data_IF_961930962755
#
_entry.id   IF_961930962755
#
_cell.length_a   1.000
_cell.length_b   1.000
_cell.length_c   1.000
_cell.angle_alpha   90.00
_cell.angle_beta   90.00
_cell.angle_gamma   90.00
#
_symmetry.space_group_name_H-M   'P 1'
#
loop_
_entity.id
_entity.type
_entity.pdbx_description
1 polymer ?
#
# COMPACT_ATOMS: atom_id res chain seq x y z
N UNK A 1 -26.34 9.96 11.89
CA UNK A 1 -26.17 8.87 11.31
C UNK A 1 -24.91 8.00 11.51
N UNK A 2 -24.60 6.69 11.89
CA UNK A 2 -23.78 6.03 11.86
C UNK A 2 -23.79 4.96 9.99
N UNK A 3 -22.49 4.89 9.79
CA UNK A 3 -22.43 3.72 8.76
C UNK A 3 -21.26 3.36 9.28
N UNK A 4 -21.10 1.60 9.08
CA UNK A 4 -19.90 0.62 8.99
C UNK A 4 -19.81 -0.19 7.22
N UNK A 5 -18.85 0.16 6.67
CA UNK A 5 -18.25 -0.95 5.72
C UNK A 5 -17.38 -1.80 6.08
N UNK A 6 -17.14 -2.82 5.58
CA UNK A 6 -15.99 -4.16 5.57
C UNK A 6 -16.23 -4.40 3.94
N UNK A 7 -14.74 -4.34 3.50
CA UNK A 7 -13.96 -4.75 2.32
C UNK A 7 -13.68 -5.42 1.84
N UNK A 8 -13.27 -6.66 0.61
CA UNK A 8 -12.69 -7.28 1.05
C UNK A 8 -11.55 -7.28 -0.72
N UNK A 9 -10.44 -7.14 -0.69
CA UNK A 9 -9.63 -7.33 -1.94
C UNK A 9 -8.82 -8.34 -2.15
N UNK A 10 -8.71 -9.15 -3.18
CA UNK A 10 -8.25 -9.98 -3.74
C UNK A 10 -7.39 -9.78 -5.33
N UNK A 11 -6.09 -10.04 -5.51
CA UNK A 11 -5.46 -10.06 -6.97
C UNK A 11 -6.68 -10.62 -7.74
N UNK A 12 -6.94 -9.78 -8.74
CA UNK A 12 -7.56 -9.80 -10.00
C UNK A 12 -6.87 -10.46 -10.96
N UNK A 13 -5.99 -10.30 -11.00
CA UNK A 13 -5.07 -11.67 -12.34
C UNK A 13 -4.00 -10.78 -12.74
N UNK A 14 -3.37 -12.13 -12.04
CA UNK A 14 -1.90 -12.34 -12.33
C UNK A 14 -1.39 -12.67 -13.66
N UNK A 15 0.14 -12.33 -14.35
CA UNK A 15 0.82 -12.96 -15.45
C UNK A 15 0.56 -14.72 -15.29
N UNK A 16 0.79 -15.53 -16.64
CA UNK A 16 0.35 -16.70 -16.53
C UNK A 16 2.37 -17.23 -16.48
N UNK A 17 2.50 -17.64 -15.76
CA UNK A 17 4.06 -18.49 -15.54
C UNK A 17 4.27 -19.86 -16.30
N UNK A 18 5.33 -19.84 -16.97
CA UNK A 18 5.67 -21.07 -17.49
C UNK A 18 5.52 -22.21 -16.14
N UNK A 19 5.36 -23.66 -16.10
CA UNK A 19 5.50 -24.42 -15.07
C UNK A 19 6.04 -25.77 -15.32
N UNK A 20 7.05 -25.69 -16.29
CA UNK A 20 7.16 -26.94 -16.64
C UNK A 20 9.23 -26.84 -16.84
N UNK A 21 9.72 -25.97 -16.63
CA UNK A 21 11.21 -25.65 -16.47
C UNK A 21 11.58 -25.56 -15.31
N UNK A 22 12.79 -25.67 -14.78
CA UNK A 22 13.27 -25.68 -13.12
C UNK A 22 14.34 -24.25 -13.50
N UNK A 23 14.49 -23.72 -12.32
CA UNK A 23 15.78 -23.04 -11.59
C UNK A 23 16.54 -23.02 -13.06
N UNK A 24 17.62 -21.99 -13.71
CA UNK A 24 18.56 -22.34 -14.55
C UNK A 24 18.31 -21.92 -15.79
N UNK A 25 19.61 -21.90 -16.56
CA UNK A 25 19.76 -21.66 -17.88
C UNK A 25 19.93 -22.44 -18.60
N UNK A 26 19.52 -22.48 -20.16
CA UNK A 26 20.32 -23.55 -21.29
C UNK A 26 20.39 -25.44 -20.90
N UNK A 27 19.19 -25.33 -20.16
CA UNK A 27 18.56 -26.73 -19.66
C UNK A 27 19.73 -27.25 -18.28
N UNK A 28 20.39 -26.37 -18.20
CA UNK A 28 21.48 -26.82 -16.81
C UNK A 28 20.56 -26.46 -15.58
N UNK A 29 20.38 -27.03 -14.56
CA UNK A 29 20.14 -26.70 -13.01
C UNK A 29 21.08 -25.98 -12.06
N UNK A 30 20.69 -24.65 -11.85
CA UNK A 30 21.42 -24.06 -10.84
C UNK A 30 20.52 -23.48 -10.06
N UNK A 31 20.99 -23.36 -8.58
CA UNK A 31 19.97 -23.48 -7.28
C UNK A 31 20.57 -21.42 -6.59
N UNK A 32 21.02 -20.79 -7.79
CA UNK A 32 21.11 -19.64 -7.80
C UNK A 32 20.97 -18.36 -8.64
N UNK A 33 20.34 -19.65 -9.75
CA UNK A 33 20.09 -18.40 -11.11
C UNK A 33 18.94 -17.72 -10.95
N UNK A 34 18.49 -16.95 -11.58
CA UNK A 34 17.43 -15.83 -11.56
C UNK A 34 16.64 -16.04 -12.75
N UNK A 35 17.00 -17.22 -13.58
CA UNK A 35 16.25 -17.26 -14.77
C UNK A 35 15.29 -19.36 -14.37
N UNK A 36 14.26 -19.70 -15.32
CA UNK A 36 13.62 -20.68 -15.28
C UNK A 36 13.81 -21.15 -16.48
N UNK A 37 15.34 -21.36 -17.37
CA UNK A 37 15.02 -22.09 -18.17
C UNK A 37 16.18 -23.65 -17.87
N UNK A 38 16.21 -23.43 -16.71
CA UNK A 38 16.85 -25.09 -16.62
C UNK A 38 16.14 -26.28 -17.49
N UNK A 39 16.36 -27.69 -16.72
CA UNK A 39 15.67 -28.75 -17.42
C UNK A 39 14.34 -28.99 -17.01
N UNK A 40 13.84 -29.53 -17.28
CA UNK A 40 12.30 -30.20 -17.00
C UNK A 40 12.13 -30.25 -15.26
N UNK A 41 11.19 -30.24 -14.88
CA UNK A 41 11.00 -29.65 -13.22
C UNK A 41 11.25 -31.76 -12.67
N UNK A 42 10.16 -32.33 -13.59
CA UNK A 42 10.31 -33.74 -13.45
C UNK A 42 11.47 -34.53 -13.55
N UNK A 43 12.71 -33.76 -14.25
CA UNK A 43 14.30 -34.60 -14.39
C UNK A 43 14.74 -34.06 -13.73
N UNK A 44 14.91 -32.96 -12.53
CA UNK A 44 15.48 -32.89 -11.45
C UNK A 44 15.72 -33.71 -10.12
N UNK A 45 14.97 -34.95 -9.86
CA UNK A 45 15.76 -36.09 -9.41
C UNK A 45 17.37 -36.79 -9.87
N UNK A 46 17.59 -37.01 -11.18
CA UNK A 46 18.22 -36.99 -12.31
C UNK A 46 19.07 -36.44 -12.38
N UNK A 47 19.44 -35.05 -11.72
CA UNK A 47 20.27 -33.91 -12.04
C UNK A 47 21.61 -34.83 -11.84
N UNK A 48 22.61 -33.83 -12.48
CA UNK A 48 24.14 -34.57 -12.18
C UNK A 48 24.65 -34.18 -10.61
N UNK A 49 24.25 -33.31 -9.83
CA UNK A 49 24.73 -32.68 -8.93
C UNK A 49 23.81 -32.28 -7.84
N UNK A 50 22.37 -32.59 -7.82
CA UNK A 50 21.38 -32.18 -7.05
C UNK A 50 20.53 -33.25 -7.13
N UNK A 51 20.90 -34.17 -7.78
CA UNK A 51 19.51 -35.00 -7.97
C UNK A 51 19.63 -36.34 -6.78
N UNK A 52 18.53 -36.91 -6.49
CA UNK A 52 18.76 -38.37 -5.19
C UNK A 52 18.77 -39.69 -5.97
N UNK A 53 18.65 -39.37 -7.38
CA UNK A 53 18.66 -41.06 -8.24
C UNK A 53 20.27 -41.07 -8.90
N UNK A 54 21.26 -39.77 -8.67
CA UNK A 54 22.21 -40.13 -8.94
C UNK A 54 23.32 -40.37 -8.55
N UNK A 55 24.80 -40.54 -8.35
CA UNK A 55 25.88 -40.58 -7.94
C UNK A 55 26.45 -39.01 -7.74
N UNK A 56 26.27 -38.35 -6.56
CA UNK A 56 26.62 -36.78 -6.47
C UNK A 56 26.71 -36.65 -5.19
N UNK A 57 27.86 -35.43 -4.70
CA UNK A 57 28.38 -35.84 -3.11
C UNK A 57 27.16 -35.20 -2.00
N UNK A 58 25.83 -34.57 -2.29
CA UNK A 58 24.91 -35.21 -1.15
C UNK A 58 24.08 -36.43 -1.31
N UNK A 59 24.10 -37.51 -2.13
CA UNK A 59 23.94 -39.05 -2.21
C UNK A 59 25.19 -39.64 -1.46
N UNK A 60 26.16 -39.15 -1.92
CA UNK A 60 27.09 -40.02 -0.53
C UNK A 60 27.29 -39.45 0.81
N UNK A 61 27.09 -38.50 1.10
CA UNK A 61 26.81 -37.91 2.78
C UNK A 61 25.52 -38.39 2.98
N UNK A 62 24.24 -38.76 2.38
CA UNK A 62 22.49 -38.59 2.84
C UNK A 62 22.33 -39.92 2.75
N UNK A 63 22.91 -40.74 1.68
CA UNK A 63 22.29 -42.09 1.11
C UNK A 63 21.69 -41.08 -0.67
N UNK A 64 20.90 -42.17 -1.06
CA UNK A 64 20.33 -42.00 -2.41
C UNK A 64 18.71 -41.85 -2.05
N UNK A 65 18.30 -40.87 -2.82
CA UNK A 65 17.01 -40.07 -2.11
C UNK A 65 15.65 -40.32 -3.35
N UNK A 66 15.33 -41.44 -3.59
CA UNK A 66 14.73 -41.85 -4.70
C UNK A 66 13.61 -41.08 -5.49
N UNK A 67 13.88 -40.04 -6.42
CA UNK A 67 12.30 -39.47 -7.14
C UNK A 67 12.73 -37.93 -6.52
N UNK A 68 13.56 -37.89 -5.15
CA UNK A 68 13.29 -36.19 -4.86
C UNK A 68 15.10 -36.04 -5.47
N UNK A 69 15.36 -34.47 -5.32
CA UNK A 69 16.59 -33.12 -5.32
C UNK A 69 16.99 -32.97 -4.48
N UNK A 70 17.98 -32.28 -4.05
CA UNK A 70 18.58 -31.69 -2.86
C UNK A 70 17.96 -30.07 -3.20
N UNK A 71 18.05 -29.44 -2.16
CA UNK A 71 17.52 -28.27 -2.27
C UNK A 71 18.53 -27.21 -1.55
N UNK A 72 19.53 -26.82 -1.70
CA UNK A 72 20.53 -26.44 -0.71
C UNK A 72 19.97 -24.62 0.34
N UNK A 73 18.71 -24.41 -0.17
CA UNK A 73 18.24 -22.96 0.68
C UNK A 73 17.07 -24.03 1.82
N UNK A 74 16.53 -25.08 1.26
CA UNK A 74 15.74 -25.66 2.70
C UNK A 74 17.04 -25.90 3.68
N UNK A 75 18.19 -26.67 3.44
CA UNK A 75 19.05 -26.80 3.96
C UNK A 75 19.59 -25.70 5.24
N UNK A 76 19.59 -25.22 4.49
CA UNK A 76 20.16 -23.62 4.93
C UNK A 76 18.95 -22.94 6.16
N UNK A 77 17.92 -23.63 5.59
CA UNK A 77 17.04 -22.97 6.87
C UNK A 77 16.09 -24.40 7.68
N UNK A 78 17.14 -24.98 7.73
CA UNK A 78 17.42 -25.78 8.76
C UNK A 78 15.83 -27.44 8.33
N UNK A 79 15.49 -27.53 7.43
CA UNK A 79 14.68 -28.26 6.53
C UNK A 79 15.19 -29.55 6.25
N UNK A 80 14.52 -30.29 6.07
CA UNK A 80 14.74 -31.22 5.23
C UNK A 80 15.06 -31.24 3.86
N UNK A 81 16.50 -31.50 3.36
CA UNK A 81 16.95 -30.40 2.13
C UNK A 81 16.10 -31.00 0.73
N UNK A 82 15.70 -32.77 0.88
CA UNK A 82 14.63 -33.20 -0.18
C UNK A 82 13.84 -33.07 -0.72
N UNK A 83 13.67 -32.50 -1.34
CA UNK A 83 12.27 -31.91 -2.30
C UNK A 83 11.67 -32.98 -2.83
N UNK A 84 10.40 -33.24 -3.59
CA UNK A 84 9.82 -33.97 -4.56
C UNK A 84 9.48 -32.55 -5.78
N UNK A 85 10.14 -32.84 -7.10
CA UNK A 85 10.02 -32.21 -7.46
C UNK A 85 8.27 -32.00 -8.28
N UNK A 86 7.66 -30.24 -8.36
CA UNK A 86 6.64 -30.21 -8.56
C UNK A 86 6.81 -28.22 -8.45
N UNK A 87 5.83 -27.61 -9.39
CA UNK A 87 5.38 -26.10 -9.65
C UNK A 87 4.94 -25.71 -8.85
N UNK A 88 5.60 -24.54 -7.87
CA UNK A 88 4.76 -23.98 -7.09
C UNK A 88 4.41 -22.56 -8.01
N UNK A 89 3.15 -21.90 -7.55
CA UNK A 89 2.44 -20.72 -7.62
C UNK A 89 2.99 -19.41 -7.03
N UNK A 90 4.06 -19.12 -7.16
CA UNK A 90 4.93 -18.17 -6.00
C UNK A 90 4.12 -17.51 -6.32
N UNK A 91 3.59 -16.69 -7.64
CA UNK A 91 2.95 -15.59 -7.76
C UNK A 91 1.85 -15.43 -6.76
N UNK A 92 1.49 -16.51 -7.28
CA UNK A 92 -0.21 -16.20 -6.00
C UNK A 92 -0.35 -16.70 -4.71
N UNK A 93 0.42 -17.35 -4.72
CA UNK A 93 0.94 -17.47 -2.92
C UNK A 93 1.40 -16.49 -2.31
N UNK A 94 2.13 -15.84 -3.09
CA UNK A 94 2.47 -14.42 -2.33
C UNK A 94 1.23 -13.32 -2.12
N UNK A 95 0.15 -13.23 -2.39
CA UNK A 95 -0.19 -12.54 -2.09
C UNK A 95 -1.62 -13.07 -1.30
N UNK A 96 -2.31 -11.92 -0.37
CA UNK A 96 -3.03 -12.18 0.93
C UNK A 96 -4.42 -11.39 0.29
N UNK A 97 -5.78 -11.81 0.95
CA UNK A 97 -6.62 -11.03 1.16
C UNK A 97 -6.81 -9.80 1.83
N UNK A 98 -6.83 -8.69 1.05
CA UNK A 98 -6.54 -7.37 2.09
C UNK A 98 -8.17 -7.03 2.56
N UNK A 99 -8.29 -6.36 3.75
CA UNK A 99 -9.21 -6.44 4.07
C UNK A 99 -9.29 -4.45 4.52
N UNK A 100 -10.70 -3.96 4.21
CA UNK A 100 -10.89 -2.24 4.46
C UNK A 100 -11.83 -2.20 5.63
N UNK A 101 -11.92 -2.06 6.40
CA UNK A 101 -12.96 -1.14 7.41
C UNK A 101 -13.14 -0.11 7.72
N UNK A 102 -14.23 0.32 7.23
CA UNK A 102 -14.52 1.77 7.23
C UNK A 102 -15.97 2.14 7.79
N UNK A 103 -15.67 3.15 9.14
CA UNK A 103 -16.49 3.81 9.70
C UNK A 103 -16.79 5.20 9.98
N UNK A 104 -18.13 5.80 9.72
CA UNK A 104 -18.44 7.29 9.67
C UNK A 104 -19.59 7.19 10.52
N UNK A 105 -19.31 8.23 11.58
CA UNK A 105 -20.32 9.10 12.55
C UNK A 105 -20.91 10.32 11.99
N UNK A 106 -22.06 10.73 11.81
CA UNK A 106 -22.72 12.20 11.47
C UNK A 106 -23.34 12.84 12.37
N UNK A 107 -23.30 13.71 13.07
CA UNK A 107 -24.34 14.48 13.72
C UNK A 107 -24.70 16.24 12.95
N UNK A 108 -25.92 15.89 12.98
CA UNK A 108 -26.52 17.54 12.34
C UNK A 108 -27.42 17.95 13.39
N UNK A 109 -27.34 19.30 13.14
CA UNK A 109 -28.49 19.82 14.05
C UNK A 109 -28.43 21.07 13.48
N UNK A 110 -30.11 21.63 12.69
CA UNK A 110 -30.28 22.56 11.92
C UNK A 110 -31.42 23.06 12.78
N UNK A 111 -31.33 24.52 13.53
CA UNK A 111 -31.98 25.47 14.59
C UNK A 111 -32.37 26.74 13.32
N UNK A 112 -33.63 27.68 13.72
CA UNK A 112 -34.26 28.57 12.71
C UNK A 112 -33.10 29.39 12.35
N UNK A 113 -31.85 29.90 13.26
CA UNK A 113 -31.04 30.93 12.65
C UNK A 113 -29.64 30.02 12.11
N UNK A 114 -29.14 28.76 12.66
CA UNK A 114 -28.11 28.30 12.50
C UNK A 114 -27.88 26.79 12.15
N UNK A 115 -26.94 26.38 11.43
CA UNK A 115 -26.69 24.94 11.22
C UNK A 115 -25.41 24.28 11.81
N UNK A 116 -25.44 23.05 12.38
CA UNK A 116 -24.27 22.67 12.39
C UNK A 116 -23.80 20.96 12.13
N UNK A 117 -22.83 20.70 11.74
CA UNK A 117 -22.41 19.44 11.60
C UNK A 117 -20.92 18.78 12.24
N UNK A 118 -21.04 17.43 12.49
CA UNK A 118 -19.92 17.08 12.98
C UNK A 118 -19.82 15.99 12.37
N UNK A 119 -18.83 15.35 11.99
CA UNK A 119 -18.33 13.87 10.79
C UNK A 119 -17.34 13.47 11.43
N UNK A 120 -17.11 12.55 12.01
CA UNK A 120 -15.99 11.86 12.30
C UNK A 120 -15.80 10.37 11.53
N UNK A 121 -14.64 10.20 11.28
CA UNK A 121 -14.53 8.96 10.37
C UNK A 121 -13.13 8.30 10.14
N UNK A 122 -12.80 7.34 10.28
CA UNK A 122 -11.81 6.38 10.03
C UNK A 122 -11.80 5.06 8.98
N UNK A 123 -10.68 5.05 8.54
CA UNK A 123 -10.76 3.80 7.81
C UNK A 123 -9.30 2.98 8.30
N UNK A 124 -9.62 1.68 8.32
CA UNK A 124 -8.82 1.09 8.52
C UNK A 124 -8.09 -0.31 6.94
N UNK A 125 -7.28 -0.36 6.43
CA UNK A 125 -7.10 -1.25 5.31
C UNK A 125 -5.89 -2.13 5.27
N UNK A 126 -5.64 -3.18 5.72
CA UNK A 126 -4.25 -4.27 5.42
C UNK A 126 -4.46 -4.62 3.99
N UNK A 127 -3.54 -4.59 3.40
CA UNK A 127 -3.21 -4.57 2.05
C UNK A 127 -2.94 -6.43 1.37
N UNK A 128 -3.29 -6.41 -0.28
CA UNK A 128 -3.26 -7.58 -0.61
C UNK A 128 -1.51 -8.02 -0.57
N UNK A 129 -0.51 -7.43 -0.06
CA UNK A 129 0.88 -7.44 0.38
C UNK A 129 1.06 -7.50 1.72
N UNK A 130 1.06 -8.44 2.68
CA UNK A 130 1.60 -8.48 4.21
C UNK A 130 2.88 -7.58 4.67
N UNK A 131 2.04 -6.85 5.59
CA UNK A 131 2.99 -5.48 6.00
C UNK A 131 2.64 -4.39 5.60
N UNK A 132 2.04 -4.31 4.26
CA UNK A 132 1.28 -2.93 4.09
C UNK A 132 -0.35 -2.79 4.42
N UNK A 133 -0.42 -1.28 4.87
CA UNK A 133 -2.12 -0.94 5.13
C UNK A 133 -2.09 0.68 5.36
N UNK A 134 -3.28 0.89 5.33
CA UNK A 134 -3.24 1.93 5.92
C UNK A 134 -4.41 2.40 6.99
N UNK A 135 -4.16 3.71 7.74
CA UNK A 135 -4.65 4.13 8.79
C UNK A 135 -5.54 5.17 8.39
N UNK A 136 -6.44 5.46 8.46
CA UNK A 136 -6.90 7.19 8.61
C UNK A 136 -8.11 7.52 8.76
N UNK A 137 -7.45 9.20 9.86
CA UNK A 137 -8.92 9.32 10.88
C UNK A 137 -9.01 10.22 10.21
N UNK A 138 -10.68 10.74 10.59
CA UNK A 138 -11.18 12.46 9.28
C UNK A 138 -11.96 12.98 10.72
N UNK A 139 -11.69 14.41 10.63
CA UNK A 139 -12.86 15.18 12.07
C UNK A 139 -13.06 16.17 10.46
N UNK A 140 -14.62 16.58 10.40
CA UNK A 140 -14.80 17.30 9.94
C UNK A 140 -15.66 18.19 10.49
N UNK A 141 -15.77 19.65 11.00
CA UNK A 141 -17.06 20.45 11.87
C UNK A 141 -17.42 21.46 10.56
N UNK A 142 -18.43 21.47 10.66
CA UNK A 142 -19.43 23.17 9.79
C UNK A 142 -20.45 23.74 10.34
N UNK A 143 -20.26 24.80 10.58
CA UNK A 143 -21.65 25.29 11.56
C UNK A 143 -21.96 26.92 10.40
N UNK A 144 -23.34 27.14 10.29
CA UNK A 144 -23.68 28.41 9.20
C UNK A 144 -24.61 28.71 10.41
N UNK A 145 -24.87 30.06 10.34
CA UNK A 145 -25.15 31.10 10.84
C UNK A 145 -26.13 32.55 10.21
N UNK A 146 -27.20 32.67 10.34
CA UNK A 146 -27.78 34.12 10.00
C UNK A 146 -27.86 35.33 11.28
N UNK A 147 -26.82 35.93 11.27
CA UNK A 147 -26.38 36.74 12.45
C UNK A 147 -27.22 37.85 12.69
N UNK A 148 -27.59 38.18 11.47
CA UNK A 148 -28.99 39.55 11.28
C UNK A 148 -29.88 39.08 10.09
N UNK A 149 -30.93 39.78 9.72
CA UNK A 149 -31.80 39.47 8.13
C UNK A 149 -30.56 39.73 6.98
N UNK A 150 -29.95 40.35 6.78
CA UNK A 150 -28.86 40.60 6.25
C UNK A 150 -27.73 39.60 6.10
N UNK A 151 -26.91 39.43 6.87
CA UNK A 151 -25.74 39.03 7.35
C UNK A 151 -25.71 37.43 7.83
N UNK A 152 -25.01 36.85 7.27
CA UNK A 152 -24.95 35.70 7.43
C UNK A 152 -23.23 35.29 7.26
N UNK A 153 -22.88 34.46 8.18
CA UNK A 153 -21.47 33.88 8.74
C UNK A 153 -21.46 32.00 8.52
N UNK A 154 -20.42 31.38 7.80
CA UNK A 154 -20.28 29.94 8.49
C UNK A 154 -18.87 29.47 8.13
N UNK A 155 -18.19 28.60 8.17
CA UNK A 155 -17.07 27.83 8.30
C UNK A 155 -17.38 26.28 8.15
N UNK A 156 -15.95 25.99 7.84
CA UNK A 156 -15.91 24.50 7.49
C UNK A 156 -14.35 24.16 8.48
N UNK A 157 -14.30 23.37 9.01
CA UNK A 157 -12.83 22.52 9.05
C UNK A 157 -12.40 21.04 8.90
N UNK A 158 -11.79 21.16 8.12
CA UNK A 158 -11.15 19.44 8.41
C UNK A 158 -9.98 19.42 8.61
N UNK A 159 -9.75 18.17 9.44
CA UNK A 159 -8.16 17.52 9.68
C UNK A 159 -8.60 15.87 9.34
N UNK A 160 -7.32 15.54 8.73
CA UNK A 160 -7.00 14.40 8.09
C UNK A 160 -6.00 13.56 8.85
N UNK A 161 -5.63 12.45 9.43
CA UNK A 161 -4.23 12.10 9.64
C UNK A 161 -4.40 10.76 8.47
N UNK A 162 -3.26 10.59 7.90
CA UNK A 162 -3.45 8.96 7.07
C UNK A 162 -1.76 8.74 7.43
N UNK A 163 -1.58 7.24 8.29
CA UNK A 163 -0.49 6.50 8.03
C UNK A 163 -0.45 5.51 7.11
N UNK A 164 0.96 4.93 6.00
CA UNK A 164 0.72 3.85 5.02
C UNK A 164 2.07 3.18 5.54
N UNK A 165 1.92 2.22 5.68
CA UNK A 165 2.96 1.16 5.26
C UNK A 165 3.00 0.37 4.16
N UNK A 166 3.95 0.81 3.52
CA UNK A 166 4.49 0.72 1.74
C UNK A 166 5.18 -0.71 1.18
N UNK A 167 5.08 -1.06 0.20
CA UNK A 167 6.01 -2.09 -0.03
C UNK A 167 6.93 -0.94 -1.12
N UNK A 168 8.16 -1.69 -1.05
CA UNK A 168 9.11 -1.33 -1.64
C UNK A 168 8.78 -1.14 -3.33
N UNK A 169 8.72 -0.17 -3.90
CA UNK A 169 8.22 -0.64 -5.32
C UNK A 169 9.40 -0.11 -6.16
N UNK A 170 10.68 -0.05 -5.96
CA UNK A 170 12.14 0.15 -7.02
C UNK A 170 12.37 -1.00 -7.82
N UNK A 171 13.85 -0.63 -8.27
CA UNK A 171 14.16 -1.62 -9.20
C UNK A 171 14.34 -3.27 -8.64
N UNK A 172 14.36 -3.16 -7.15
CA UNK A 172 14.63 -4.36 -6.26
C UNK A 172 13.38 -4.45 -5.67
N UNK A 173 12.11 -4.15 -6.12
CA UNK A 173 10.91 -4.14 -5.31
C UNK A 173 10.64 -5.67 -5.21
N UNK A 174 9.57 -6.08 -4.45
CA UNK A 174 9.42 -7.32 -3.59
C UNK A 174 8.75 -8.08 -4.93
N UNK A 175 7.77 -7.34 -5.94
CA UNK A 175 7.22 -7.91 -7.08
C UNK A 175 8.31 -8.62 -8.33
N UNK A 176 9.32 -7.39 -8.42
CA UNK A 176 10.62 -8.61 -9.33
C UNK A 176 11.32 -9.18 -8.58
N UNK A 177 10.78 -9.98 -7.40
CA UNK A 177 11.65 -10.67 -7.40
C UNK A 177 10.82 -11.92 -6.39
N UNK A 178 9.57 -11.90 -6.36
CA UNK A 178 8.22 -12.69 -6.54
C UNK A 178 8.05 -13.15 -7.92
N UNK A 179 8.18 -12.64 -8.90
CA UNK A 179 7.45 -12.49 -10.64
C UNK A 179 8.52 -13.63 -11.53
N UNK A 180 10.02 -13.61 -10.64
CA UNK A 180 11.61 -13.81 -10.97
C UNK A 180 11.32 -15.30 -10.34
N UNK A 181 10.51 -15.36 -9.48
CA UNK A 181 10.82 -16.79 -8.46
C UNK A 181 10.83 -17.83 -9.42
N UNK A 182 11.43 -19.10 -9.34
CA UNK A 182 11.62 -20.06 -10.42
C UNK A 182 10.51 -21.18 -9.88
N UNK A 183 9.78 -21.69 -11.02
CA UNK A 183 8.32 -21.98 -10.30
C UNK A 183 8.94 -23.71 -9.65
N UNK A 184 10.03 -24.15 -9.62
CA UNK A 184 10.44 -25.27 -8.91
C UNK A 184 10.86 -24.62 -7.86
N UNK A 185 11.27 -23.53 -7.44
CA UNK A 185 11.31 -23.03 -5.96
C UNK A 185 10.02 -22.45 -5.14
N UNK A 186 9.58 -23.04 -3.95
CA UNK A 186 8.79 -22.85 -2.80
C UNK A 186 9.28 -21.50 -2.45
N UNK A 187 9.03 -20.56 -2.82
CA UNK A 187 9.39 -19.13 -2.40
C UNK A 187 8.42 -18.66 -0.86
N UNK A 188 7.51 -19.18 -0.89
CA UNK A 188 6.57 -19.17 0.54
C UNK A 188 6.99 -20.36 1.67
N UNK A 189 7.12 -21.86 1.05
CA UNK A 189 7.74 -22.50 2.28
C UNK A 189 9.13 -22.80 2.69
N UNK A 190 10.01 -22.17 1.76
CA UNK A 190 11.02 -21.91 2.41
C UNK A 190 11.05 -20.90 3.22
N UNK A 191 11.94 -20.66 4.56
CA UNK A 191 12.51 -19.45 5.02
C UNK A 191 13.20 -18.68 4.47
N UNK A 192 12.64 -17.29 4.96
CA UNK A 192 13.23 -16.33 3.97
C UNK A 192 14.65 -15.85 4.17
N UNK A 193 14.73 -16.53 5.69
CA UNK A 193 16.50 -16.21 6.18
C UNK A 193 16.76 -17.94 6.77
N UNK A 194 18.51 -17.96 6.24
CA UNK A 194 19.16 -18.89 7.05
C UNK A 194 18.74 -18.82 8.72
N UNK A 195 18.70 -20.33 8.95
CA UNK A 195 18.52 -21.03 10.58
C UNK A 195 19.56 -20.46 11.55
N UNK A 196 19.04 -20.20 12.55
CA UNK A 196 19.18 -19.19 13.48
C UNK A 196 19.73 -17.95 13.17
N UNK A 197 19.86 -17.04 12.21
CA UNK A 197 20.16 -16.00 11.80
C UNK A 197 18.85 -15.04 10.76
N UNK A 198 18.42 -14.29 11.90
CA UNK A 198 17.49 -13.63 10.60
C UNK A 198 18.08 -12.30 9.85
N UNK A 199 19.34 -12.34 10.12
CA UNK A 199 19.74 -10.96 9.35
C UNK A 199 20.76 -11.94 8.09
N UNK A 200 20.58 -12.52 7.96
CA UNK A 200 21.22 -13.23 6.89
C UNK A 200 19.71 -13.98 5.63
N UNK A 201 19.71 -13.57 4.47
CA UNK A 201 18.95 -13.99 3.92
C UNK A 201 19.41 -15.17 3.05
N UNK A 202 18.18 -15.94 2.90
CA UNK A 202 17.97 -17.25 2.35
C UNK A 202 17.30 -17.15 0.91
N UNK A 203 17.57 -17.03 0.01
CA UNK A 203 17.15 -16.15 -1.30
C UNK A 203 17.39 -17.64 -2.69
N UNK A 204 16.60 -17.58 -3.45
CA UNK A 204 16.93 -18.39 -4.71
C UNK A 204 17.83 -17.92 -5.67
N UNK A 205 18.66 -16.90 -5.10
CA UNK A 205 18.96 -15.58 -6.49
C UNK A 205 19.79 -14.47 -5.45
N UNK A 206 21.06 -14.54 -5.91
CA UNK A 206 21.67 -12.98 -5.08
C UNK A 206 21.44 -12.10 -5.85
N UNK A 207 21.94 -10.99 -4.85
CA UNK A 207 21.68 -9.68 -5.43
C UNK A 207 20.55 -9.07 -5.54
N UNK A 208 19.66 -10.03 -4.67
CA UNK A 208 18.09 -9.19 -4.84
C UNK A 208 17.42 -9.53 -3.05
N UNK A 209 16.79 -9.28 -2.54
CA UNK A 209 16.20 -9.09 -1.03
C UNK A 209 14.99 -10.64 -1.43
N UNK A 210 15.24 -11.29 -0.78
CA UNK A 210 13.94 -12.23 -0.66
C UNK A 210 12.61 -11.58 -0.44
N UNK A 211 11.82 -11.82 -1.19
CA UNK A 211 10.54 -10.91 -0.85
C UNK A 211 10.12 -11.17 0.76
N UNK A 212 9.45 -12.34 1.19
CA UNK A 212 9.19 -12.06 2.45
C UNK A 212 10.64 -11.76 3.52
N UNK A 213 11.14 -11.94 3.48
CA UNK A 213 12.34 -11.41 4.30
C UNK A 213 12.68 -10.03 4.13
N UNK A 214 12.42 -9.28 3.27
CA UNK A 214 12.26 -7.71 3.16
C UNK A 214 10.83 -7.27 3.82
N UNK A 215 10.04 -7.82 3.09
CA UNK A 215 8.67 -7.53 3.92
C UNK A 215 8.78 -7.50 5.64
N UNK A 216 9.56 -8.46 6.17
CA UNK A 216 9.65 -8.63 7.85
C UNK A 216 10.62 -7.17 8.41
N UNK A 217 11.57 -7.42 6.99
CA UNK A 217 12.72 -6.41 7.87
C UNK A 217 12.96 -5.23 7.43
N UNK A 218 12.03 -4.40 5.86
CA UNK A 218 11.84 -3.43 5.49
C UNK A 218 11.09 -2.61 6.30
N UNK A 219 10.90 -1.30 5.88
CA UNK A 219 9.99 -0.57 6.73
C UNK A 219 9.65 0.51 6.00
N UNK A 220 9.01 0.81 5.53
CA UNK A 220 8.46 2.16 4.30
C UNK A 220 7.03 2.96 4.53
N UNK A 221 7.16 3.46 5.75
CA UNK A 221 6.11 4.29 6.17
C UNK A 221 6.12 6.08 5.06
N UNK A 222 4.49 6.83 5.66
CA UNK A 222 4.20 7.89 5.00
C UNK A 222 2.73 8.27 6.09
N UNK A 223 3.46 9.26 6.54
CA UNK A 223 2.30 9.68 7.55
C UNK A 223 2.12 11.45 6.99
N UNK A 224 0.83 11.33 6.76
CA UNK A 224 0.53 13.01 6.26
C UNK A 224 -0.94 13.16 7.54
N UNK A 225 -0.56 14.72 7.90
CA UNK A 225 -1.13 15.32 8.38
C UNK A 225 -1.86 16.31 8.12
N UNK A 226 -3.04 16.69 7.14
CA UNK A 226 -3.65 17.63 6.80
C UNK A 226 -5.00 17.97 7.41
N UNK A 227 -4.64 19.24 8.04
CA UNK A 227 -5.73 20.83 7.87
C UNK A 227 -6.89 21.60 6.45
N UNK A 228 -7.40 21.59 6.43
CA UNK A 228 -8.29 22.50 5.42
C UNK A 228 -9.78 23.01 5.86
N UNK A 229 -10.08 24.04 5.34
CA UNK A 229 -10.90 24.67 6.02
C UNK A 229 -11.73 26.43 5.21
N UNK A 230 -12.71 26.83 5.96
CA UNK A 230 -12.68 28.33 5.20
C UNK A 230 -13.41 28.56 5.96
N UNK A 231 -13.78 30.13 6.32
CA UNK A 231 -14.53 30.96 6.78
C UNK A 231 -15.13 32.22 5.68
N UNK A 232 -16.06 31.79 6.00
CA UNK A 232 -16.85 33.01 4.82
C UNK A 232 -18.08 34.01 5.95
N UNK A 233 -18.17 35.43 5.33
CA UNK A 233 -19.07 36.16 5.78
C UNK A 233 -20.26 36.63 4.44
N UNK A 234 -21.32 36.89 4.40
CA UNK A 234 -21.99 37.05 3.22
C UNK A 234 -23.31 38.15 3.28
N UNK A 235 -23.08 39.32 2.79
CA UNK A 235 -24.57 40.26 2.95
C UNK A 235 -25.34 39.93 1.62
N UNK A 236 -26.58 40.21 2.12
CA UNK A 236 -27.50 40.50 1.26
C UNK A 236 -28.76 41.42 1.41
N UNK A 237 -28.84 41.87 0.60
CA UNK A 237 -30.32 43.01 0.38
C UNK A 237 -30.93 43.41 -0.68
N UNK A 238 -32.23 43.40 -0.34
CA UNK A 238 -33.32 43.71 -1.60
C UNK A 238 -33.30 45.33 -1.76
N UNK A 239 -33.00 45.94 -0.89
CA UNK A 239 -32.90 47.42 -0.52
C UNK A 239 -34.09 48.22 -0.64
N UNK A 240 -35.64 47.04 -0.13
CA UNK A 240 -36.88 47.37 0.30
C UNK A 240 -37.43 47.53 -1.21
N UNK A 241 -37.18 46.63 -2.37
CA UNK A 241 -37.60 46.33 -3.04
C UNK A 241 -37.81 44.95 -3.80
N UNK A 242 -38.45 44.71 -4.53
CA UNK A 242 -38.93 43.16 -4.69
C UNK A 242 -37.98 43.12 -5.80
N UNK A 243 -37.40 43.81 -6.95
CA UNK A 243 -36.92 43.93 -7.95
C UNK A 243 -35.42 44.10 -8.11
N UNK A 244 -34.75 44.25 -7.09
CA UNK A 244 -33.37 44.29 -6.81
C UNK A 244 -32.79 43.48 -5.61
N UNK A 245 -31.68 42.56 -6.01
CA UNK A 245 -31.22 41.77 -4.81
C UNK A 245 -29.79 41.66 -5.14
N UNK A 246 -29.41 42.26 -4.03
CA UNK A 246 -27.83 42.09 -3.89
C UNK A 246 -26.70 41.25 -3.07
N UNK A 247 -26.17 40.14 -3.36
CA UNK A 247 -25.22 39.32 -2.43
C UNK A 247 -24.16 39.15 -2.72
N UNK A 248 -23.67 39.58 -1.34
CA UNK A 248 -21.99 40.00 -1.47
C UNK A 248 -20.98 38.67 -0.87
N UNK A 249 -20.45 38.00 -0.99
CA UNK A 249 -19.75 36.89 -0.38
C UNK A 249 -18.21 37.08 -0.33
N UNK A 250 -17.73 37.08 0.61
CA UNK A 250 -16.30 37.14 1.21
C UNK A 250 -15.55 35.70 1.96
N UNK A 251 -14.99 35.08 0.98
CA UNK A 251 -14.69 33.70 1.82
C UNK A 251 -13.08 33.80 1.91
N UNK A 252 -12.32 33.25 2.60
CA UNK A 252 -11.13 32.57 3.22
C UNK A 252 -10.78 31.38 3.33
N UNK A 253 -9.38 30.76 3.06
CA UNK A 253 -9.24 29.15 2.80
C UNK A 253 -8.03 28.85 3.06
N UNK A 254 -7.80 27.61 3.62
CA UNK A 254 -6.80 27.48 4.05
C UNK A 254 -6.57 25.62 3.72
N UNK A 255 -5.43 25.52 3.40
CA UNK A 255 -4.87 24.21 2.74
C UNK A 255 -3.72 23.77 3.11
N UNK A 256 -3.49 23.01 4.65
CA UNK A 256 -2.07 23.19 4.86
C UNK A 256 -1.88 21.82 5.48
N UNK A 257 -0.50 20.97 4.90
CA UNK A 257 -0.43 19.90 5.29
C UNK A 257 1.09 19.11 5.07
N UNK A 258 1.50 18.24 6.26
CA UNK A 258 2.76 18.29 6.19
C UNK A 258 2.67 16.34 6.02
N UNK A 259 3.79 16.30 5.20
CA UNK A 259 3.82 14.69 4.58
C UNK A 259 5.54 14.01 4.97
N UNK A 260 5.42 13.24 5.94
CA UNK A 260 6.81 12.61 6.57
C UNK A 260 7.22 10.94 6.16
N UNK A 261 8.19 10.98 5.63
CA UNK A 261 8.57 9.21 5.19
C UNK A 261 9.33 9.10 5.91
N UNK A 262 9.54 7.83 6.08
CA UNK A 262 10.42 7.06 6.82
C UNK A 262 10.86 5.61 5.77
N UNK A 263 12.32 5.49 5.12
CA UNK A 263 12.18 4.53 4.40
C UNK A 263 13.38 3.71 5.10
N UNK A 264 13.11 2.56 5.71
CA UNK A 264 13.94 2.13 6.57
C UNK A 264 14.32 0.59 5.99
N UNK A 265 15.65 -0.15 5.15
CA UNK A 265 16.10 -1.03 5.32
C UNK A 265 16.76 -2.00 5.69
N UNK A 266 16.71 -2.66 6.46
CA UNK A 266 16.95 -3.77 7.30
C UNK A 266 18.37 -3.96 7.20
N UNK A 267 19.00 -4.32 8.10
CA UNK A 267 20.64 -5.00 8.27
C UNK A 267 20.22 -6.60 7.52
N UNK A 268 21.17 -6.17 6.90
CA UNK A 268 21.45 -7.94 5.59
C UNK A 268 20.58 -7.49 4.53
N UNK A 269 19.78 -6.68 4.09
CA UNK A 269 19.55 -6.02 2.64
C UNK A 269 20.12 -5.80 2.06
N UNK A 270 20.32 -6.21 0.00
CA UNK A 270 20.86 -6.29 -0.45
C UNK A 270 21.03 -4.31 -0.72
N UNK A 271 20.20 -4.10 -0.66
CA UNK A 271 20.13 -1.88 -0.53
C UNK A 271 21.21 -1.88 0.57
N UNK A 272 21.66 -0.95 0.30
CA UNK A 272 23.33 -0.18 1.21
C UNK A 272 23.83 -1.24 1.22
N UNK A 273 24.47 -2.15 0.50
CA UNK A 273 25.08 -3.48 0.69
C UNK A 273 25.56 -3.83 2.38
N UNK A 274 24.13 -4.48 2.50
CA UNK A 274 24.27 -5.44 3.19
C UNK A 274 23.96 -4.78 5.15
N UNK A 275 24.48 -3.66 5.26
CA UNK A 275 24.40 -2.39 6.33
C UNK A 275 22.99 -1.94 7.19
N UNK A 276 22.03 -2.07 6.16
CA UNK A 276 20.90 -1.22 6.35
C UNK A 276 20.99 0.30 6.13
N UNK A 277 20.39 0.63 5.38
CA UNK A 277 19.82 2.24 6.07
C UNK A 277 18.68 2.74 6.11
N UNK A 278 19.08 3.66 6.22
CA UNK A 278 17.49 4.92 6.86
C UNK A 278 17.17 6.09 6.28
N UNK A 279 16.33 6.55 5.65
CA UNK A 279 16.38 7.64 4.94
C UNK A 279 15.28 8.52 5.30
N UNK A 280 14.78 9.52 6.07
CA UNK A 280 14.17 10.55 6.64
C UNK A 280 13.98 11.61 5.94
N UNK A 281 13.05 11.92 5.71
CA UNK A 281 12.62 13.23 4.71
C UNK A 281 10.99 13.55 4.86
N UNK A 282 10.58 14.68 4.28
CA UNK A 282 9.80 15.12 4.13
C UNK A 282 9.05 16.31 4.24
N UNK A 283 7.99 17.24 4.12
CA UNK A 283 7.78 18.18 3.45
C UNK A 283 6.56 19.06 3.91
N UNK A 284 6.45 19.91 3.90
CA UNK A 284 5.11 21.26 4.59
C UNK A 284 4.61 21.79 2.99
N UNK A 285 3.14 21.53 3.01
CA UNK A 285 3.00 22.77 2.17
C UNK A 285 1.65 23.40 2.64
N UNK A 286 1.18 25.06 2.58
CA UNK A 286 0.38 26.03 2.87
C UNK A 286 0.03 26.21 1.79
N UNK A 287 -1.14 26.65 1.81
CA UNK A 287 -2.07 27.40 0.17
C UNK A 287 -3.54 28.11 1.15
N UNK A 288 -3.19 29.54 0.56
CA UNK A 288 -4.19 30.29 1.30
C UNK A 288 -4.98 30.68 0.08
N UNK A 289 -5.93 30.98 -0.10
CA UNK A 289 -6.85 31.61 -0.97
C UNK A 289 -8.36 32.34 0.15
N UNK A 290 -8.57 33.60 -0.87
CA UNK A 290 -9.75 34.20 -1.13
C UNK A 290 -10.58 34.69 -2.05
N UNK A 291 -11.59 34.73 -1.86
CA UNK A 291 -12.68 34.54 -2.96
C UNK A 291 -13.87 35.65 -2.68
N UNK A 292 -14.41 37.32 -3.63
CA UNK A 292 -14.87 37.61 -3.21
C UNK A 292 -16.10 37.26 -4.28
N UNK A 293 -17.51 37.21 -3.94
CA UNK A 293 -18.32 37.00 -4.79
C UNK A 293 -19.37 38.01 -4.76
N UNK A 294 -19.76 38.95 -5.68
CA UNK A 294 -20.82 39.84 -5.72
C UNK A 294 -22.13 39.26 -6.89
N UNK A 295 -22.99 39.28 -6.74
CA UNK A 295 -24.30 39.20 -7.49
C UNK A 295 -25.36 39.78 -7.31
N UNK A 296 -25.20 40.68 -8.78
CA UNK A 296 -26.74 41.34 -8.45
C UNK A 296 -27.98 41.13 -9.35
N UNK A 297 -29.36 40.75 -8.84
CA UNK A 297 -30.27 40.48 -9.39
C UNK A 297 -30.99 41.76 -10.23
N UNK A 298 -31.24 41.87 -11.32
CA UNK A 298 -32.54 43.25 -11.47
C UNK A 298 -33.73 42.40 -12.12
N UNK A 299 -35.02 42.40 -11.65
CA UNK A 299 -35.86 41.74 -12.08
C UNK A 299 -36.39 42.81 -12.96
N UNK A 300 -36.59 42.98 -14.15
CA UNK A 300 -37.53 43.93 -14.91
C UNK A 300 -39.05 43.41 -15.25
N UNK A 301 -39.64 44.24 -14.68
CA UNK A 301 -41.05 44.32 -14.80
C UNK A 301 -41.29 44.79 -16.38
N UNK A 302 -41.67 43.78 -17.05
CA UNK A 302 -42.14 44.11 -18.48
C UNK A 302 -43.68 44.31 -18.10
N UNK A 303 -44.09 45.41 -17.77
CA UNK A 303 -45.24 46.46 -17.53
C UNK A 303 -45.26 47.44 -19.05
N UNK A 304 -45.66 46.49 -20.41
CA UNK A 304 -45.98 46.80 -21.31
C UNK A 304 -47.66 48.02 -21.06
N UNK A 305 -47.22 48.72 -21.68
CA UNK A 305 -47.78 49.78 -22.07
C UNK A 305 -46.71 50.23 -23.43
#
# INVERSE_FOLDING_TARGET
>A
SFSSNVSFDVVGRLPEFQKTYAQGSGGVFSTTSGTSWGPKISELPNDATYGGNTDNEYTQKFGKQQGKYYVPQRAAAGLDPWATPQAYDNAKDFFDTGITWSNSLNVAQMLDKSSYSISLGNTHQDGIISSTGMDRYNVKVSADTKLTNNWSSGFTANYITTSIDKAVTSGNGLLRTVYAAPPSYDLAGIPSHVDGNPYTQNSFRGSFDNAYWAMENNKFTEDTNRFFGNVYASYQTDFGTTNHKLNAKYMVGVDAYTTHYVDSYGYGSNTGGGRGQIENYGWTNATYNSLLTINYDWHINETGD
#
